data_IF_909131024860
#
_entry.id   IF_909131024860
#
_cell.length_a   1.000
_cell.length_b   1.000
_cell.length_c   1.000
_cell.angle_alpha   90.00
_cell.angle_beta   90.00
_cell.angle_gamma   90.00
#
_symmetry.space_group_name_H-M   'P 1'
#
loop_
_entity.id
_entity.type
_entity.pdbx_description
1 polymer ?
#
# COMPACT_ATOMS: atom_id res chain seq x y z
N UNK A 1 2.75 0.75 14.96
CA UNK A 1 1.48 0.53 13.49
C UNK A 1 2.64 -0.43 12.30
N UNK A 2 3.79 -0.13 12.13
CA UNK A 2 4.09 -0.64 10.90
C UNK A 2 3.86 -2.03 10.65
N UNK A 3 3.88 -2.80 11.75
CA UNK A 3 3.67 -4.66 11.51
C UNK A 3 2.23 -4.55 10.89
N UNK A 4 1.24 -4.12 11.70
CA UNK A 4 -0.25 -3.55 11.30
C UNK A 4 -0.66 -3.12 9.92
N UNK A 5 0.36 -2.15 9.24
CA UNK A 5 -0.25 -1.83 8.05
C UNK A 5 0.64 -2.78 6.92
N UNK A 6 1.65 -3.51 7.24
CA UNK A 6 2.25 -4.93 6.47
C UNK A 6 1.23 -5.60 6.71
N UNK A 7 0.65 -6.24 7.40
CA UNK A 7 -0.02 -7.55 7.86
C UNK A 7 -1.58 -6.71 7.08
N UNK A 8 -2.07 -5.99 7.13
CA UNK A 8 -3.46 -5.73 6.09
C UNK A 8 -3.30 -5.66 4.82
N UNK A 9 -2.50 -4.86 4.05
CA UNK A 9 -2.14 -5.10 2.88
C UNK A 9 -1.81 -6.22 2.28
N UNK A 10 -1.31 -6.83 3.03
CA UNK A 10 -0.61 -8.36 2.66
C UNK A 10 -1.95 -9.32 2.97
N UNK A 11 -2.88 -9.46 3.68
CA UNK A 11 -4.30 -10.00 3.53
C UNK A 11 -4.84 -9.83 1.87
N UNK A 12 -5.03 -8.28 2.25
CA UNK A 12 -6.04 -7.65 1.17
C UNK A 12 -4.96 -8.07 -0.52
N UNK A 13 -3.68 -8.15 -0.36
CA UNK A 13 -3.32 -8.45 -1.78
C UNK A 13 -3.36 -10.27 -2.24
N UNK A 14 -3.14 -10.98 -0.63
CA UNK A 14 -3.05 -12.20 -0.73
C UNK A 14 -4.74 -12.88 -1.14
N UNK A 15 -5.90 -12.29 -0.65
CA UNK A 15 -7.21 -12.38 -1.13
C UNK A 15 -7.62 -12.16 -2.43
N UNK A 16 -6.56 -10.67 -3.16
CA UNK A 16 -7.23 -10.39 -4.56
C UNK A 16 -6.27 -11.31 -5.17
N UNK A 17 -5.06 -11.92 -4.90
CA UNK A 17 -4.24 -13.00 -5.87
C UNK A 17 -4.69 -14.21 -5.98
N UNK A 18 -5.70 -15.04 -4.66
CA UNK A 18 -6.37 -15.88 -4.44
C UNK A 18 -7.84 -15.79 -5.38
N UNK A 19 -8.36 -14.99 -5.14
CA UNK A 19 -9.49 -14.44 -6.24
C UNK A 19 -9.23 -14.47 -7.72
N UNK A 20 -8.47 -13.52 -8.34
CA UNK A 20 -7.79 -13.38 -9.60
C UNK A 20 -7.39 -15.09 -10.34
N UNK A 21 -6.61 -15.67 -9.32
CA UNK A 21 -6.84 -17.77 -9.32
C UNK A 21 -7.74 -18.00 -9.37
N UNK A 22 -8.77 -17.92 -8.34
CA UNK A 22 -10.23 -18.82 -8.21
C UNK A 22 -11.16 -18.25 -9.50
N UNK A 23 -11.15 -17.09 -9.97
CA UNK A 23 -12.02 -16.38 -10.72
C UNK A 23 -11.76 -16.99 -12.48
N UNK A 24 -10.48 -17.39 -12.55
CA UNK A 24 -10.52 -17.64 -14.03
C UNK A 24 -11.44 -18.86 -14.16
N UNK A 25 -11.70 -19.00 -15.87
CA UNK A 25 -12.82 -19.44 -16.09
C UNK A 25 -11.64 -21.13 -16.39
N UNK A 26 -11.96 -22.38 -15.69
CA UNK A 26 -11.64 -23.83 -15.65
C UNK A 26 -10.97 -23.96 -17.10
N UNK A 27 -11.07 -23.47 -18.26
CA UNK A 27 -10.70 -23.56 -19.44
C UNK A 27 -8.60 -23.91 -19.45
N UNK A 28 -7.92 -23.22 -18.31
CA UNK A 28 -6.83 -23.18 -18.57
C UNK A 28 -6.03 -22.57 -17.09
N UNK A 29 -4.42 -22.92 -17.37
CA UNK A 29 -3.86 -22.32 -16.20
C UNK A 29 -3.08 -20.77 -16.69
N UNK A 30 -3.31 -20.76 -17.70
CA UNK A 30 -3.14 -19.60 -18.47
C UNK A 30 -4.40 -18.03 -18.45
N UNK A 31 -5.54 -18.63 -18.40
CA UNK A 31 -6.77 -18.10 -18.25
C UNK A 31 -6.60 -17.29 -16.28
N UNK A 32 -6.32 -18.23 -16.04
CA UNK A 32 -6.31 -17.95 -14.37
C UNK A 32 -5.18 -17.43 -13.76
N UNK A 33 -3.82 -17.49 -14.54
CA UNK A 33 -2.81 -16.12 -14.64
C UNK A 33 -3.40 -14.94 -15.17
N UNK A 34 -4.09 -15.08 -16.28
CA UNK A 34 -3.99 -13.59 -16.84
C UNK A 34 -5.21 -12.81 -15.87
N UNK A 35 -6.09 -13.60 -15.14
CA UNK A 35 -6.69 -13.22 -14.39
C UNK A 35 -6.46 -12.96 -13.11
N UNK A 36 -5.61 -13.69 -12.76
CA UNK A 36 -4.92 -13.00 -11.63
C UNK A 36 -3.57 -11.85 -11.80
N UNK A 37 -3.08 -11.56 -12.81
CA UNK A 37 -2.36 -10.30 -12.76
C UNK A 37 -2.51 -9.32 -11.49
N UNK A 38 -3.58 -8.69 -11.30
CA UNK A 38 -3.42 -7.60 -10.90
C UNK A 38 -3.83 -8.22 -9.30
N UNK A 39 -4.00 -9.11 -8.63
CA UNK A 39 -3.39 -9.20 -7.73
C UNK A 39 -1.64 -10.25 -7.24
N UNK A 40 -1.21 -10.70 -8.72
CA UNK A 40 0.13 -10.90 -8.18
C UNK A 40 0.93 -9.47 -8.53
N UNK A 41 0.65 -8.00 -9.18
CA UNK A 41 0.80 -7.12 -9.08
C UNK A 41 0.72 -6.29 -7.36
N UNK A 42 -0.04 -6.40 -7.02
CA UNK A 42 -0.54 -6.26 -5.82
C UNK A 42 0.71 -7.04 -4.86
N UNK A 43 0.67 -8.40 -4.81
CA UNK A 43 1.50 -8.93 -4.04
C UNK A 43 3.28 -8.27 -4.15
N UNK A 44 3.03 -7.81 -5.14
CA UNK A 44 4.67 -7.50 -5.60
C UNK A 44 5.15 -5.89 -4.85
N UNK A 45 4.05 -5.14 -4.94
CA UNK A 45 3.39 -4.16 -3.76
C UNK A 45 4.14 -4.10 -2.84
N UNK A 46 3.48 -5.32 -2.11
CA UNK A 46 3.76 -5.07 -0.82
C UNK A 46 4.99 -5.94 -0.47
N UNK A 47 5.50 -7.38 -1.34
CA UNK A 47 6.85 -7.87 -1.13
C UNK A 47 8.07 -6.39 -1.14
N UNK A 48 7.83 -5.42 -1.93
CA UNK A 48 8.56 -4.37 -2.13
C UNK A 48 8.14 -3.33 -1.11
N UNK A 49 6.91 -3.25 -0.57
CA UNK A 49 7.13 -2.28 0.58
C UNK A 49 7.62 -3.13 1.64
N UNK A 50 7.90 -4.29 2.05
CA UNK A 50 8.42 -4.70 3.29
C UNK A 50 9.63 -4.69 2.69
N UNK A 51 10.84 -4.91 2.02
CA UNK A 51 12.34 -4.37 1.59
C UNK A 51 12.46 -3.71 1.65
N UNK A 52 11.98 -2.65 0.94
CA UNK A 52 11.95 -0.99 0.83
C UNK A 52 11.01 0.13 1.62
N UNK A 53 11.19 0.29 2.56
CA UNK A 53 10.50 1.12 2.94
C UNK A 53 9.92 2.76 2.72
N UNK A 54 10.83 3.36 2.01
CA UNK A 54 10.56 4.53 1.48
C UNK A 54 9.92 4.09 -0.01
N UNK A 55 10.08 3.03 -0.40
CA UNK A 55 9.85 3.18 -2.02
C UNK A 55 8.21 2.67 -1.47
N UNK A 56 8.27 1.63 -1.10
CA UNK A 56 6.52 1.01 -0.68
C UNK A 56 5.77 1.69 -0.34
N UNK A 57 5.66 3.09 0.71
CA UNK A 57 4.69 3.83 1.01
C UNK A 57 4.19 4.23 -0.25
N UNK A 58 5.52 5.06 -1.42
CA UNK A 58 4.77 5.52 -2.36
C UNK A 58 4.12 4.79 -3.02
N UNK A 59 4.14 3.52 -3.46
CA UNK A 59 3.91 2.27 -4.40
C UNK A 59 2.61 2.10 -3.95
N UNK A 60 2.57 1.89 -2.71
CA UNK A 60 0.70 1.57 -2.13
C UNK A 60 0.18 2.70 -2.39
N UNK A 61 0.60 4.29 -2.33
CA UNK A 61 -0.37 5.25 -2.43
C UNK A 61 -0.75 5.31 -4.06
N UNK A 62 0.06 5.20 -4.88
CA UNK A 62 0.21 5.54 -6.00
C UNK A 62 -0.78 4.57 -6.66
N UNK A 63 -0.82 3.10 -6.27
CA UNK A 63 -0.99 2.37 -6.92
C UNK A 63 -2.67 2.60 -6.05
N UNK A 64 -2.98 2.74 -5.24
CA UNK A 64 -4.52 3.21 -4.84
C UNK A 64 -5.17 4.48 -5.31
N UNK A 65 -3.92 5.52 -5.72
CA UNK A 65 -4.56 6.40 -6.61
C UNK A 65 -4.97 5.99 -7.96
N UNK A 66 -4.49 4.76 -8.30
CA UNK A 66 -4.82 4.60 -9.70
C UNK A 66 -5.89 4.08 -10.11
N UNK A 67 -6.40 3.22 -9.07
CA UNK A 67 -7.17 2.48 -8.50
C UNK A 67 -8.38 3.53 -8.16
N UNK A 68 -8.29 4.41 -7.48
CA UNK A 68 -9.17 5.05 -6.99
C UNK A 68 -9.96 6.12 -8.12
N UNK A 69 -8.90 6.59 -9.62
CA UNK A 69 -9.37 7.16 -10.68
C UNK A 69 -9.25 6.84 -12.13
N UNK A 70 -8.57 5.30 -12.03
CA UNK A 70 -8.93 4.01 -12.72
C UNK A 70 -10.11 3.46 -12.92
N UNK A 71 -10.15 2.44 -11.95
CA UNK A 71 -11.54 1.92 -11.99
C UNK A 71 -12.82 2.50 -12.28
N UNK A 72 -13.15 3.89 -11.88
CA UNK A 72 -14.67 4.40 -12.17
C UNK A 72 -14.80 4.83 -13.54
N UNK A 73 -13.40 5.24 -14.33
CA UNK A 73 -13.25 5.58 -15.71
C UNK A 73 -13.87 4.48 -16.98
N UNK A 74 -13.13 2.81 -16.34
CA UNK A 74 -13.63 1.80 -16.98
C UNK A 74 -14.66 1.71 -16.70
N UNK A 75 -15.72 1.21 -15.14
CA UNK A 75 -16.38 0.76 -14.91
C UNK A 75 -17.59 1.91 -15.02
N UNK A 76 -17.50 2.90 -15.46
CA UNK A 76 -18.67 4.21 -16.21
C UNK A 76 -19.71 3.49 -17.18
N UNK A 77 -20.86 3.21 -16.62
CA UNK A 77 -21.64 2.81 -18.20
C UNK A 77 -22.43 1.54 -17.85
N UNK A 78 -20.66 0.69 -17.31
CA UNK A 78 -21.20 -0.58 -17.11
C UNK A 78 -21.59 -1.38 -15.82
N UNK A 79 -21.48 -0.65 -14.71
CA UNK A 79 -22.27 -0.60 -13.04
C UNK A 79 -22.71 0.54 -12.84
N UNK A 80 -23.63 0.10 -11.34
CA UNK A 80 -24.35 1.14 -10.80
C UNK A 80 -23.36 1.90 -9.75
N UNK A 81 -23.32 2.99 -9.94
CA UNK A 81 -22.52 4.16 -8.66
C UNK A 81 -22.52 3.38 -7.79
N UNK A 82 -22.92 2.71 -6.98
CA UNK A 82 -23.11 2.10 -5.77
C UNK A 82 -22.22 0.75 -5.70
N UNK A 83 -22.17 0.14 -6.94
CA UNK A 83 -21.25 -1.13 -7.08
C UNK A 83 -20.10 -0.62 -7.06
N UNK A 84 -19.67 0.60 -7.83
CA UNK A 84 -18.53 0.94 -8.56
C UNK A 84 -17.78 1.59 -6.97
N UNK A 85 -18.24 2.40 -6.07
CA UNK A 85 -18.35 3.15 -4.81
C UNK A 85 -17.74 1.87 -4.11
N UNK A 86 -18.32 0.63 -3.79
CA UNK A 86 -18.15 -0.06 -3.13
C UNK A 86 -16.46 -0.68 -3.57
N UNK A 87 -16.58 -1.36 -4.31
CA UNK A 87 -15.40 -2.09 -5.21
C UNK A 87 -14.36 -0.74 -4.76
N UNK A 88 -14.26 0.37 -5.39
CA UNK A 88 -13.48 1.45 -5.01
C UNK A 88 -13.01 1.30 -2.97
N UNK A 89 -13.81 0.81 -2.12
CA UNK A 89 -13.26 0.97 -1.23
C UNK A 89 -12.77 -0.17 -0.54
N UNK A 90 -13.02 -1.44 -1.37
CA UNK A 90 -12.42 -2.74 -1.40
C UNK A 90 -11.15 -2.77 -1.89
N UNK A 91 -10.66 -2.44 -3.15
CA UNK A 91 -9.71 -2.27 -3.89
C UNK A 91 -8.30 -1.17 -3.12
N UNK A 92 -9.12 0.19 -3.35
CA UNK A 92 -8.15 1.55 -3.04
C UNK A 92 -7.84 1.51 -1.88
N UNK A 93 -8.99 1.15 -0.78
CA UNK A 93 -8.57 1.47 0.66
C UNK A 93 -7.43 0.72 1.20
N UNK A 94 -7.38 -0.57 1.22
CA UNK A 94 -7.02 -0.95 1.88
C UNK A 94 -5.04 -0.13 1.71
N UNK A 95 -4.27 -0.30 -0.26
CA UNK A 95 -3.00 0.41 -0.40
C UNK A 95 -2.92 1.68 0.07
N UNK A 96 -4.33 2.73 -0.36
CA UNK A 96 -4.00 3.80 0.56
C UNK A 96 -3.90 3.93 2.04
N UNK A 97 -4.52 3.69 2.91
CA UNK A 97 -4.33 3.24 4.58
C UNK A 97 -2.83 2.48 4.56
N UNK A 98 -2.42 1.68 4.21
CA UNK A 98 -1.67 0.68 4.55
C UNK A 98 -0.12 1.76 4.14
N UNK A 99 -0.26 3.04 2.82
CA UNK A 99 0.67 3.47 2.41
C UNK A 99 1.03 4.52 3.15
N UNK A 100 -0.55 5.53 3.77
CA UNK A 100 -0.65 6.66 4.81
C UNK A 100 -0.05 5.87 6.21
N UNK A 101 -0.74 4.87 6.78
CA UNK A 101 0.55 4.40 7.75
C UNK A 101 1.34 4.14 8.21
N UNK A 102 1.98 3.49 7.15
CA UNK A 102 3.45 3.90 7.04
C UNK A 102 4.52 5.10 6.79
N UNK A 103 3.90 5.99 6.31
CA UNK A 103 4.25 7.62 6.12
C UNK A 103 4.37 8.27 7.48
N UNK A 104 3.19 7.88 8.38
CA UNK A 104 3.26 8.06 10.25
C UNK A 104 4.04 7.38 11.01
N UNK A 105 3.96 6.27 10.91
CA UNK A 105 4.85 5.20 11.06
C UNK A 105 6.83 5.67 11.29
N UNK A 106 6.85 6.60 10.10
CA UNK A 106 8.22 6.43 9.79
C UNK A 106 8.84 8.01 10.21
N UNK A 107 7.68 9.25 10.81
CA UNK A 107 8.16 9.90 11.60
C UNK A 107 8.31 10.05 12.66
N UNK A 108 9.89 9.70 13.17
CA UNK A 108 10.58 9.75 14.28
C UNK A 108 10.41 11.23 14.76
N UNK A 109 10.24 11.12 16.24
CA UNK A 109 10.03 12.34 17.04
C UNK A 109 11.21 13.28 17.13
N UNK A 110 11.59 14.40 16.34
CA UNK A 110 12.61 14.95 16.52
C UNK A 110 12.79 14.94 17.44
N UNK A 111 14.29 14.33 18.45
CA UNK A 111 14.77 14.89 20.17
C UNK A 111 15.07 16.26 19.88
N UNK A 112 14.42 16.54 21.43
CA UNK A 112 14.39 18.03 21.82
C UNK A 112 16.30 18.34 21.40
N UNK A 113 15.95 19.14 21.26
CA UNK A 113 17.57 20.16 20.36
C UNK A 113 17.90 20.06 22.02
N UNK A 114 19.05 19.27 22.60
CA UNK A 114 19.52 19.28 23.32
C UNK A 114 20.31 20.83 23.66
N UNK A 115 20.25 21.65 24.57
CA UNK A 115 20.91 23.16 24.72
C UNK A 115 22.27 22.96 24.75
N UNK A 116 23.03 23.79 24.20
CA UNK A 116 24.58 23.83 23.62
C UNK A 116 24.94 24.11 24.84
N UNK A 117 26.06 22.63 25.54
CA UNK A 117 26.65 22.99 26.47
C UNK A 117 27.85 24.67 26.58
N UNK A 118 27.80 24.37 28.08
CA UNK A 118 28.30 26.11 28.04
C UNK A 118 29.99 25.59 27.81
N UNK A 119 30.55 26.33 27.23
CA UNK A 119 32.23 25.94 27.22
C UNK A 119 32.62 26.02 28.11
N UNK A 120 33.45 24.89 28.39
CA UNK A 120 33.98 24.64 29.37
C UNK A 120 35.68 26.07 29.40
N UNK A 121 35.66 26.90 29.96
CA UNK A 121 36.77 27.87 30.20
C UNK A 121 37.56 27.27 30.81
N UNK A 122 38.77 26.92 29.81
CA UNK A 122 40.12 26.34 30.14
C UNK A 122 41.05 27.44 31.16
N UNK A 123 40.26 27.60 32.33
CA UNK A 123 41.61 28.71 32.97
C UNK A 123 42.92 27.91 32.98
N UNK A 124 43.65 28.13 32.13
CA UNK A 124 44.53 27.72 32.44
C UNK A 124 45.78 28.52 33.38
N UNK A 125 46.44 28.12 34.04
CA UNK A 125 47.22 28.50 35.31
C UNK A 125 47.74 29.72 35.50
#
# INVERSE_FOLDING_TARGET
MRKFSLILVLIWALWWLYFGLASGDRSGIADNLISAIPGIIFAASVYIAWRWQKVGRVILLVEGLIILFGYPRIAEGELPFITILIVLMLLALPPLLSGSLLIISNKKPRAPETPPQPKKEVTEK
#
